data_IF_364252295332
#
_entry.id   IF_364252295332
#
_cell.length_a   1.000
_cell.length_b   1.000
_cell.length_c   1.000
_cell.angle_alpha   90.00
_cell.angle_beta   90.00
_cell.angle_gamma   90.00
#
_symmetry.space_group_name_H-M   'P 1'
#
loop_
_entity.id
_entity.type
_entity.pdbx_description
1 polymer ?
#
# COMPACT_ATOMS: atom_id res chain seq x y z
N UNK A 1 29.81 5.46 -32.60
CA UNK A 1 28.68 6.23 -32.10
C UNK A 1 27.63 4.81 -31.60
N UNK A 2 27.86 4.40 -30.18
CA UNK A 2 27.21 3.25 -29.68
C UNK A 2 25.14 3.69 -29.13
N UNK A 3 25.00 2.53 -29.99
CA UNK A 3 23.60 3.19 -29.98
C UNK A 3 23.27 3.23 -28.67
N UNK A 4 22.51 4.17 -28.29
CA UNK A 4 21.54 4.19 -26.61
C UNK A 4 20.77 2.84 -26.56
N UNK A 5 21.01 2.29 -25.95
CA UNK A 5 20.21 1.41 -25.07
C UNK A 5 19.22 2.00 -24.06
N UNK A 6 18.32 2.73 -24.94
CA UNK A 6 17.52 3.04 -23.78
C UNK A 6 16.80 1.87 -22.76
N UNK A 7 17.71 1.95 -21.73
CA UNK A 7 17.51 0.98 -20.50
C UNK A 7 16.04 1.49 -19.89
N UNK A 8 14.84 0.28 -20.38
CA UNK A 8 13.83 0.65 -20.04
C UNK A 8 14.08 0.98 -18.59
N UNK A 9 13.20 1.89 -18.03
CA UNK A 9 13.64 2.68 -16.21
C UNK A 9 12.05 1.08 -15.77
N UNK A 10 12.53 0.24 -14.60
CA UNK A 10 12.27 -0.30 -14.08
C UNK A 10 11.51 -0.11 -12.68
N UNK A 11 10.11 -0.11 -12.78
CA UNK A 11 9.06 0.49 -12.23
C UNK A 11 8.03 -0.22 -11.08
N UNK A 12 8.09 -0.36 -9.73
CA UNK A 12 7.35 -1.11 -8.91
C UNK A 12 6.30 -0.63 -8.73
N UNK A 13 5.03 -1.51 -8.49
CA UNK A 13 4.22 -0.74 -8.02
C UNK A 13 3.20 -2.11 -6.93
N UNK A 14 3.84 -1.68 -5.27
CA UNK A 14 3.46 -3.01 -4.37
C UNK A 14 2.64 -2.64 -3.55
N UNK A 15 1.80 -3.63 -3.38
CA UNK A 15 0.32 -3.77 -3.33
C UNK A 15 -0.44 -3.42 -3.88
N UNK A 16 -0.32 -3.02 -5.88
CA UNK A 16 -0.96 -2.95 -6.64
C UNK A 16 -2.53 -2.71 -6.44
N UNK A 17 -3.13 -3.70 -6.21
CA UNK A 17 -4.47 -4.12 -5.83
C UNK A 17 -5.32 -4.86 -7.51
N UNK A 18 -6.08 -3.38 -7.66
CA UNK A 18 -6.90 -3.79 -8.86
C UNK A 18 -6.36 -2.75 -9.99
N UNK A 19 -5.39 -1.51 -9.29
CA UNK A 19 -4.37 -0.65 -9.89
C UNK A 19 -3.29 -0.92 -10.84
N UNK A 20 -3.01 -2.20 -12.06
CA UNK A 20 -1.64 -2.44 -12.44
C UNK A 20 -2.12 -1.99 -13.62
N UNK A 21 -1.67 -0.67 -13.61
CA UNK A 21 -1.46 -0.35 -15.29
C UNK A 21 -0.16 -0.85 -16.48
N UNK A 22 0.10 -0.61 -17.10
CA UNK A 22 0.78 -1.40 -18.19
C UNK A 22 2.28 -0.16 -17.91
N UNK A 23 3.63 -0.72 -17.99
CA UNK A 23 4.81 0.71 -17.65
C UNK A 23 5.51 0.07 -16.44
N UNK A 24 4.51 -0.68 -15.24
CA UNK A 24 4.95 -0.96 -14.00
C UNK A 24 4.85 -2.52 -13.78
N UNK A 25 5.55 -3.01 -13.04
CA UNK A 25 5.70 -4.23 -12.55
C UNK A 25 4.73 -4.36 -11.21
N UNK A 26 3.60 -4.62 -11.38
CA UNK A 26 2.38 -4.72 -10.93
C UNK A 26 2.80 -5.83 -9.60
N UNK A 27 3.00 -5.53 -8.37
CA UNK A 27 3.21 -6.80 -7.19
C UNK A 27 2.06 -6.72 -6.31
N UNK A 28 1.11 -7.88 -5.86
CA UNK A 28 0.39 -8.27 -5.21
C UNK A 28 0.41 -9.60 -4.26
N UNK A 29 0.19 -9.71 -3.14
CA UNK A 29 -0.11 -11.06 -2.90
C UNK A 29 -1.18 -11.68 -1.76
N UNK A 30 -2.33 -10.88 -1.96
CA UNK A 30 -3.55 -10.43 -1.30
C UNK A 30 -4.12 -12.06 -1.40
N UNK A 31 -4.45 -12.73 -0.58
CA UNK A 31 -4.90 -14.02 -0.49
C UNK A 31 -5.84 -14.35 -1.70
N UNK A 32 -6.94 -13.01 -2.34
CA UNK A 32 -7.77 -12.76 -3.22
C UNK A 32 -7.58 -12.94 -4.45
N UNK A 33 -6.09 -12.01 -4.46
CA UNK A 33 -4.90 -12.48 -5.64
C UNK A 33 -4.42 -13.61 -5.97
N UNK A 34 -4.08 -14.28 -4.84
CA UNK A 34 -3.82 -15.88 -4.84
C UNK A 34 -4.46 -16.53 -5.65
N UNK A 35 -5.91 -16.58 -4.85
CA UNK A 35 -6.60 -17.09 -5.10
C UNK A 35 -7.25 -17.58 -6.95
N UNK A 36 -7.62 -16.08 -7.05
CA UNK A 36 -7.85 -15.72 -8.69
C UNK A 36 -7.30 -16.53 -10.04
N UNK A 37 -5.87 -16.45 -9.21
CA UNK A 37 -5.14 -17.86 -10.52
C UNK A 37 -5.88 -19.22 -10.38
N UNK A 38 -6.87 -19.84 -9.62
CA UNK A 38 -7.12 -20.63 -9.42
C UNK A 38 -8.85 -20.69 -9.60
N UNK A 39 -9.11 -20.52 -11.01
CA UNK A 39 -10.23 -19.87 -11.12
C UNK A 39 -11.72 -20.47 -10.67
N UNK A 40 -11.76 -22.01 -10.81
CA UNK A 40 -13.10 -22.43 -10.25
C UNK A 40 -13.11 -22.97 -8.52
N UNK A 41 -12.15 -22.49 -8.06
CA UNK A 41 -11.68 -22.07 -6.18
C UNK A 41 -12.29 -21.29 -5.80
N UNK A 42 -11.87 -20.23 -6.64
CA UNK A 42 -11.93 -19.02 -6.09
C UNK A 42 -13.83 -18.54 -6.79
N UNK A 43 -14.37 -19.19 -7.50
CA UNK A 43 -15.94 -19.17 -8.44
C UNK A 43 -16.48 -19.66 -6.67
N UNK A 44 -15.64 -20.75 -6.00
CA UNK A 44 -16.53 -21.84 -5.57
C UNK A 44 -16.34 -20.68 -3.36
N UNK A 45 -15.40 -20.09 -3.42
CA UNK A 45 -15.38 -19.55 -2.08
C UNK A 45 -16.20 -18.15 -2.31
N UNK A 46 -16.38 -17.32 -3.52
CA UNK A 46 -16.93 -16.48 -3.69
C UNK A 46 -18.54 -16.98 -3.76
N UNK A 47 -19.12 -18.01 -4.15
CA UNK A 47 -20.71 -18.48 -3.89
C UNK A 47 -20.99 -19.22 -2.37
N UNK A 48 -19.81 -19.61 -1.47
CA UNK A 48 -20.27 -19.97 -0.34
C UNK A 48 -20.41 -18.77 0.36
N UNK A 49 -19.58 -17.94 0.04
CA UNK A 49 -19.13 -16.33 1.36
C UNK A 49 -20.25 -15.31 0.24
N UNK A 50 -20.95 -15.36 -0.02
CA UNK A 50 -21.94 -14.86 -0.83
C UNK A 50 -21.57 -13.31 -1.34
N UNK A 51 -20.31 -12.95 -2.18
CA UNK A 51 -19.31 -12.29 -2.45
C UNK A 51 -19.08 -12.27 -3.90
N UNK A 52 -19.33 -11.16 -4.60
CA UNK A 52 -18.86 -10.83 -5.86
C UNK A 52 -17.77 -11.25 -6.27
N UNK A 53 -17.11 -12.30 -7.17
CA UNK A 53 -15.82 -12.00 -7.95
C UNK A 53 -15.15 -10.83 -7.57
N UNK A 54 -13.96 -10.45 -7.15
CA UNK A 54 -13.22 -9.12 -7.57
C UNK A 54 -12.44 -9.22 -9.04
N UNK A 55 -11.84 -8.78 -10.15
CA UNK A 55 -11.87 -8.97 -11.09
C UNK A 55 -10.28 -8.50 -11.29
N UNK A 56 -9.25 -9.51 -10.65
CA UNK A 56 -8.28 -9.07 -10.56
C UNK A 56 -7.17 -9.53 -11.94
N UNK A 57 -6.53 -8.18 -12.29
CA UNK A 57 -5.35 -8.03 -13.30
C UNK A 57 -4.77 -8.81 -14.14
N UNK A 58 -4.70 -9.46 -15.32
CA UNK A 58 -3.82 -10.61 -15.60
C UNK A 58 -2.19 -10.30 -15.03
N UNK A 59 -1.82 -8.63 -14.97
CA UNK A 59 -0.68 -8.58 -15.17
C UNK A 59 0.18 -8.21 -13.87
N UNK A 60 -0.68 -8.75 -13.05
CA UNK A 60 -0.39 -9.03 -11.61
C UNK A 60 0.72 -9.78 -11.24
N UNK A 61 1.99 -9.66 -10.46
CA UNK A 61 2.68 -10.83 -10.15
C UNK A 61 2.58 -10.62 -9.22
N UNK A 62 2.36 -12.26 -8.62
CA UNK A 62 2.18 -12.58 -7.04
C UNK A 62 3.58 -12.97 -6.47
N UNK A 63 3.39 -12.05 -5.10
CA UNK A 63 5.14 -11.69 -4.83
C UNK A 63 4.56 -11.27 -3.30
N UNK A 64 4.93 -12.41 -2.39
CA UNK A 64 5.00 -11.81 -1.25
C UNK A 64 6.18 -11.08 -0.77
N UNK A 65 6.34 -9.59 -0.62
CA UNK A 65 7.42 -8.68 -0.54
C UNK A 65 8.15 -8.83 1.31
N UNK A 66 7.21 -9.66 2.15
CA UNK A 66 7.97 -10.02 3.37
C UNK A 66 8.52 -10.57 3.22
N UNK A 67 8.85 -11.67 2.01
CA UNK A 67 10.27 -12.89 1.49
C UNK A 67 11.14 -12.48 0.51
N UNK A 68 11.31 -11.19 0.90
CA UNK A 68 12.07 -10.33 -0.45
C UNK A 68 11.85 -9.74 -1.23
N UNK A 69 11.95 -9.02 -2.42
CA UNK A 69 11.78 -8.53 -3.53
C UNK A 69 12.71 -9.32 -4.46
N UNK A 70 12.16 -10.25 -5.88
CA UNK A 70 12.77 -10.82 -6.27
C UNK A 70 13.56 -10.16 -7.86
N UNK A 71 14.18 -8.80 -7.09
CA UNK A 71 14.93 -7.82 -8.23
C UNK A 71 16.13 -7.58 -7.89
N UNK A 72 17.48 -7.52 -8.22
CA UNK A 72 18.77 -7.49 -7.62
C UNK A 72 19.40 -6.20 -7.58
N UNK A 73 20.20 -5.75 -6.67
CA UNK A 73 20.45 -4.52 -5.73
C UNK A 73 20.74 -3.64 -7.11
N UNK A 74 20.17 -2.46 -7.23
CA UNK A 74 20.07 -1.71 -7.76
C UNK A 74 19.77 -1.62 -8.63
N UNK A 75 18.83 -2.59 -8.92
CA UNK A 75 18.16 -2.56 -10.28
C UNK A 75 16.85 -1.89 -10.58
N UNK A 76 16.07 -1.32 -9.48
CA UNK A 76 14.99 -0.56 -9.68
C UNK A 76 15.28 0.88 -9.89
N UNK A 77 14.35 1.67 -10.34
CA UNK A 77 14.33 3.31 -10.62
C UNK A 77 13.72 4.04 -9.60
N UNK A 78 12.36 3.28 -9.55
CA UNK A 78 11.07 3.73 -8.96
C UNK A 78 10.37 2.74 -8.23
N UNK A 79 9.63 2.97 -6.87
CA UNK A 79 8.76 2.45 -6.24
C UNK A 79 7.26 3.08 -6.01
N UNK A 80 6.89 2.32 -5.80
CA UNK A 80 4.47 3.40 -5.19
C UNK A 80 4.67 1.93 -4.96
N UNK A 81 4.01 2.44 -3.69
CA UNK A 81 3.16 1.85 -2.69
C UNK A 81 2.36 2.59 -1.98
N UNK A 82 0.38 2.40 -1.93
CA UNK A 82 0.04 2.99 -1.43
C UNK A 82 -1.69 2.25 -0.80
N UNK A 83 -1.68 2.66 0.79
CA UNK A 83 -2.60 1.90 1.32
C UNK A 83 -1.85 0.52 1.56
N UNK A 84 -1.00 -0.08 2.02
CA UNK A 84 -0.38 -1.37 1.87
C UNK A 84 0.66 -1.76 3.38
N UNK A 85 1.06 -0.59 3.87
CA UNK A 85 2.13 -0.67 5.00
C UNK A 85 1.38 -0.92 6.55
N UNK A 86 0.49 -0.21 6.10
CA UNK A 86 -0.19 -0.29 7.42
C UNK A 86 -1.26 -2.09 7.90
N UNK A 87 -1.29 -2.68 6.99
CA UNK A 87 -1.43 -3.68 6.62
C UNK A 87 -0.64 -4.99 7.36
N UNK A 88 0.49 -4.57 7.27
CA UNK A 88 1.73 -5.17 8.03
C UNK A 88 2.72 -4.85 9.33
N UNK A 89 3.21 -5.73 9.87
CA UNK A 89 3.40 -5.74 11.26
C UNK A 89 4.82 -4.79 11.11
N UNK A 90 4.97 -3.59 12.17
CA UNK A 90 6.66 -2.67 12.66
C UNK A 90 7.39 -3.98 11.84
N UNK A 91 7.63 -4.91 12.06
CA UNK A 91 8.95 -6.11 11.72
C UNK A 91 8.69 -6.08 10.42
N UNK A 92 7.74 -6.46 10.01
CA UNK A 92 7.39 -6.65 8.32
C UNK A 92 7.79 -5.56 7.98
N UNK A 93 6.95 -4.32 8.02
CA UNK A 93 7.71 -2.70 7.44
C UNK A 93 8.65 -2.84 7.26
N UNK A 94 9.80 -2.84 8.36
CA UNK A 94 10.97 -2.98 8.45
C UNK A 94 11.73 -3.37 7.16
N UNK A 95 11.44 -4.88 7.66
CA UNK A 95 12.12 -5.77 6.46
C UNK A 95 11.71 -4.92 5.13
N UNK A 96 10.64 -5.12 4.58
CA UNK A 96 10.19 -4.36 3.44
C UNK A 96 10.83 -3.36 3.30
N UNK A 97 10.96 -2.48 3.90
CA UNK A 97 11.80 -1.15 3.42
C UNK A 97 13.21 -1.10 2.78
N UNK A 98 13.90 -1.74 3.65
CA UNK A 98 15.53 -2.39 3.54
C UNK A 98 15.04 -3.23 2.44
N UNK A 99 14.40 -3.70 1.88
CA UNK A 99 14.52 -4.43 0.60
C UNK A 99 14.25 -3.62 -0.37
N UNK A 100 13.02 -2.59 -0.55
CA UNK A 100 12.85 -1.45 -0.79
C UNK A 100 14.09 -0.55 -1.54
N UNK A 101 15.01 -0.18 -0.66
CA UNK A 101 16.26 0.43 -0.17
C UNK A 101 17.12 -0.34 -1.16
N UNK A 102 17.35 -1.83 -0.58
CA UNK A 102 18.32 -2.70 -1.57
C UNK A 102 17.96 -2.30 -3.06
N UNK A 103 16.96 -2.57 -3.53
CA UNK A 103 16.81 -2.90 -5.03
C UNK A 103 16.78 -1.72 -5.92
N UNK A 104 16.48 0.07 -4.90
CA UNK A 104 16.32 0.88 -5.41
C UNK A 104 17.68 1.18 -6.06
N UNK A 105 18.50 1.59 -7.42
CA UNK A 105 19.67 2.20 -7.64
C UNK A 105 19.66 3.48 -7.22
N UNK A 106 20.91 4.40 -6.93
CA UNK A 106 21.01 5.55 -6.60
C UNK A 106 20.46 6.42 -6.91
N UNK A 107 20.02 7.52 -6.16
CA UNK A 107 18.80 8.60 -6.82
C UNK A 107 17.61 8.04 -7.29
N UNK A 108 17.17 6.85 -7.01
CA UNK A 108 15.65 6.00 -7.38
C UNK A 108 14.72 6.59 -6.32
N UNK A 109 13.88 6.62 -6.49
CA UNK A 109 12.68 7.04 -5.79
C UNK A 109 11.62 6.13 -5.57
N UNK A 110 11.48 5.74 -3.97
CA UNK A 110 10.13 5.28 -3.27
C UNK A 110 9.57 6.52 -2.68
N UNK A 111 8.09 6.61 -3.48
CA UNK A 111 6.67 7.19 -3.19
C UNK A 111 5.86 6.20 -2.36
N UNK A 112 5.29 6.56 -0.55
CA UNK A 112 4.41 5.80 -0.18
C UNK A 112 3.48 6.82 0.47
N UNK A 113 2.48 5.85 0.18
CA UNK A 113 0.99 6.54 1.11
C UNK A 113 0.78 5.66 1.89
N UNK A 114 0.36 6.60 3.08
CA UNK A 114 -0.58 5.64 4.17
C UNK A 114 -1.76 6.57 4.69
N UNK A 115 -2.56 6.24 5.55
CA UNK A 115 -3.57 6.94 6.32
C UNK A 115 -2.57 7.88 7.42
N UNK A 116 -2.97 9.14 7.62
CA UNK A 116 -2.79 9.99 8.12
C UNK A 116 -3.45 9.97 9.85
N UNK A 117 -2.34 9.23 10.51
CA UNK A 117 -3.09 8.88 12.06
C UNK A 117 -3.02 10.57 12.56
N UNK A 118 -2.23 11.57 12.68
CA UNK A 118 -2.42 13.00 13.41
C UNK A 118 -3.85 13.39 12.62
N UNK A 119 -3.76 13.48 11.44
CA UNK A 119 -4.91 13.72 10.92
C UNK A 119 -6.68 13.31 11.23
N UNK A 120 -6.57 11.81 11.25
CA UNK A 120 -7.50 11.45 12.14
C UNK A 120 -8.12 11.25 13.58
N UNK A 121 -6.52 11.27 14.17
CA UNK A 121 -6.55 11.79 15.88
C UNK A 121 -7.38 13.69 16.07
N UNK A 122 -6.90 14.45 14.94
CA UNK A 122 -7.08 15.69 15.16
C UNK A 122 -8.23 15.80 14.85
N UNK A 123 -8.83 15.48 13.68
CA UNK A 123 -10.56 15.41 13.14
C UNK A 123 -11.97 14.78 14.43
N UNK A 124 -10.68 13.61 15.29
CA UNK A 124 -11.60 13.11 16.36
C UNK A 124 -11.87 13.91 17.66
N UNK A 125 -10.84 14.60 18.02
CA UNK A 125 -10.52 15.57 19.37
C UNK A 125 -11.52 16.81 18.63
N UNK A 126 -10.89 17.42 17.59
CA UNK A 126 -11.72 18.79 17.21
C UNK A 126 -13.30 18.58 17.29
N UNK A 127 -14.13 16.99 16.88
CA UNK A 127 -15.29 17.12 17.42
C UNK A 127 -15.75 16.51 18.37
N UNK A 128 -15.41 15.99 19.48
CA UNK A 128 -15.37 15.61 20.88
C UNK A 128 -15.61 17.26 21.17
N UNK A 129 -14.70 18.50 21.02
CA UNK A 129 -14.94 19.56 21.75
C UNK A 129 -16.16 20.04 21.42
N UNK A 130 -16.03 20.25 19.85
CA UNK A 130 -17.43 21.46 19.64
C UNK A 130 -18.77 20.11 19.52
N UNK A 131 -18.68 19.39 19.25
CA UNK A 131 -20.11 18.45 19.35
C UNK A 131 -19.87 16.67 20.19
N UNK A 132 -19.71 16.77 21.16
CA UNK A 132 -19.55 15.56 21.88
C UNK A 132 -20.20 14.44 21.81
N UNK A 133 -20.29 13.29 20.98
CA UNK A 133 -21.38 12.02 20.58
C UNK A 133 -20.72 10.88 20.62
N UNK A 134 -21.09 9.92 21.28
CA UNK A 134 -20.35 8.30 21.15
C UNK A 134 -20.29 8.17 19.42
N UNK A 135 -21.13 8.75 18.61
CA UNK A 135 -20.79 8.27 17.09
C UNK A 135 -19.43 8.62 16.54
N UNK A 136 -18.69 9.75 17.56
CA UNK A 136 -17.57 10.37 16.83
C UNK A 136 -16.26 8.89 17.16
N UNK A 137 -16.64 8.36 18.30
CA UNK A 137 -15.88 7.38 18.52
C UNK A 137 -15.89 5.85 17.75
N UNK A 138 -16.67 5.77 17.15
CA UNK A 138 -17.48 4.66 16.27
C UNK A 138 -16.69 5.31 14.92
N UNK A 139 -16.68 6.86 14.51
CA UNK A 139 -16.20 6.73 13.35
C UNK A 139 -14.62 6.80 12.84
N UNK A 140 -14.13 7.08 14.50
CA UNK A 140 -12.93 7.56 14.82
C UNK A 140 -12.36 5.82 14.71
N UNK A 141 -12.90 4.88 15.34
CA UNK A 141 -12.19 3.33 15.26
C UNK A 141 -12.58 3.02 13.64
N UNK A 142 -13.80 3.58 13.15
CA UNK A 142 -13.58 2.89 11.40
C UNK A 142 -12.78 3.66 10.68
N UNK A 143 -11.84 4.95 10.74
CA UNK A 143 -11.29 5.49 10.16
C UNK A 143 -9.70 5.28 10.45
N UNK A 144 -9.57 4.70 11.73
CA UNK A 144 -8.56 3.54 11.81
C UNK A 144 -8.42 2.46 11.72
N UNK A 145 -9.60 1.82 10.67
CA UNK A 145 -9.94 0.13 10.43
C UNK A 145 -9.28 -0.62 11.57
N UNK A 146 -10.07 -0.42 12.77
CA UNK A 146 -9.86 -0.98 13.92
C UNK A 146 -11.13 -1.78 14.41
N UNK A 147 -12.43 -1.40 13.79
CA UNK A 147 -13.38 -2.58 14.14
C UNK A 147 -13.76 -3.68 13.32
N UNK A 148 -14.16 -4.79 14.14
CA UNK A 148 -14.80 -6.02 13.89
C UNK A 148 -16.25 -6.00 12.84
N UNK A 149 -16.33 -6.26 11.81
CA UNK A 149 -17.35 -6.22 10.79
C UNK A 149 -17.93 -7.31 11.74
N UNK A 150 -19.38 -7.66 11.64
CA UNK A 150 -20.41 -7.92 12.34
C UNK A 150 -20.72 -10.14 11.83
N UNK A 151 -20.03 -9.92 10.46
CA UNK A 151 -19.93 -11.43 10.33
C UNK A 151 -19.17 -12.26 11.30
N UNK A 152 -20.13 -13.82 11.18
CA UNK A 152 -19.58 -14.89 12.31
C UNK A 152 -19.58 -15.61 11.29
N UNK A 153 -18.44 -16.51 12.18
CA UNK A 153 -18.57 -18.15 11.35
C UNK A 153 -17.29 -17.96 10.15
N UNK A 154 -17.53 -18.98 9.54
CA UNK A 154 -16.88 -18.91 8.25
C UNK A 154 -17.19 -17.39 7.34
N UNK A 155 -17.84 -16.98 7.62
CA UNK A 155 -18.31 -15.66 6.59
C UNK A 155 -17.00 -14.90 7.02
N UNK A 156 -17.17 -14.87 8.06
CA UNK A 156 -15.45 -13.85 9.19
C UNK A 156 -14.88 -14.04 8.56
N UNK A 157 -14.04 -15.38 8.19
CA UNK A 157 -12.98 -15.67 7.94
C UNK A 157 -12.75 -15.38 5.97
N UNK A 158 -14.02 -15.73 5.33
CA UNK A 158 -14.02 -15.15 3.91
C UNK A 158 -14.22 -13.42 3.73
N UNK A 159 -14.93 -12.80 4.84
CA UNK A 159 -14.90 -11.50 4.76
C UNK A 159 -13.51 -10.99 4.98
N UNK A 160 -12.24 -11.73 5.88
CA UNK A 160 -11.21 -11.36 6.07
C UNK A 160 -10.13 -11.67 4.59
N UNK A 161 -10.42 -12.54 3.85
CA UNK A 161 -9.51 -12.99 2.96
C UNK A 161 -10.38 -11.83 1.75
N UNK A 162 -10.70 -11.14 1.62
CA UNK A 162 -11.81 -10.70 1.04
C UNK A 162 -10.85 -9.07 1.08
N UNK A 163 -10.21 -8.28 1.80
CA UNK A 163 -9.00 -7.12 1.72
C UNK A 163 -9.61 -7.05 2.81
N UNK A 164 -10.21 -7.23 3.89
CA UNK A 164 -11.06 -6.67 5.02
C UNK A 164 -9.74 -6.71 6.46
N UNK A 165 -8.80 -6.47 6.05
CA UNK A 165 -7.55 -6.87 6.60
C UNK A 165 -7.63 -5.32 7.99
N UNK A 166 -7.69 -5.92 9.14
CA UNK A 166 -7.13 -4.48 9.65
C UNK A 166 -5.65 -3.88 9.64
N UNK A 167 -6.04 -2.40 10.03
CA UNK A 167 -4.63 -2.09 9.74
C UNK A 167 -3.67 -2.31 11.27
N UNK A 168 -2.54 -3.03 11.35
CA UNK A 168 -1.71 -3.31 12.54
C UNK A 168 -0.61 -2.31 12.92
N UNK A 169 -0.86 -1.14 12.12
CA UNK A 169 0.14 -0.43 12.64
C UNK A 169 -0.21 0.95 11.78
N UNK A 170 -0.55 2.18 12.37
CA UNK A 170 -0.80 3.32 11.51
C UNK A 170 0.11 4.23 12.33
N UNK A 171 0.67 5.61 10.71
CA UNK A 171 1.65 5.89 10.62
C UNK A 171 1.29 7.67 10.97
N UNK A 172 2.06 8.41 11.52
CA UNK A 172 2.05 9.75 11.41
C UNK A 172 3.60 10.09 10.43
N UNK A 173 3.00 11.77 10.58
CA UNK A 173 4.37 12.23 9.79
C UNK A 173 5.72 11.70 10.23
N UNK A 174 6.01 11.97 11.58
CA UNK A 174 7.51 11.71 12.40
C UNK A 174 7.36 10.32 12.25
N UNK A 175 6.82 8.93 12.41
CA UNK A 175 6.98 7.95 12.73
C UNK A 175 7.41 7.21 11.42
N UNK A 176 6.95 7.84 10.11
CA UNK A 176 7.11 7.44 8.89
C UNK A 176 8.69 7.67 8.44
N UNK A 177 9.09 9.20 8.83
CA UNK A 177 10.48 9.85 8.68
C UNK A 177 10.93 8.95 9.75
N UNK A 178 11.21 8.66 10.64
CA UNK A 178 11.95 7.83 10.98
C UNK A 178 12.14 6.48 10.70
N UNK A 179 11.13 5.83 10.19
CA UNK A 179 11.02 4.75 9.31
C UNK A 179 12.54 4.45 8.18
N UNK A 180 12.02 5.69 7.37
CA UNK A 180 13.14 6.17 6.73
C UNK A 180 14.57 6.40 6.51
N UNK A 181 14.80 7.00 7.57
CA UNK A 181 15.99 7.61 8.22
C UNK A 181 16.87 6.52 8.65
N UNK A 182 15.83 5.52 9.30
CA UNK A 182 16.77 4.44 9.93
C UNK A 182 17.21 3.54 8.57
N UNK A 183 16.57 3.22 7.52
CA UNK A 183 17.05 2.80 6.48
C UNK A 183 17.72 3.61 5.45
N UNK A 184 18.58 5.11 5.57
CA UNK A 184 18.97 5.81 5.23
C UNK A 184 18.58 5.90 4.19
N UNK A 185 17.13 6.31 3.65
CA UNK A 185 16.73 7.31 2.94
C UNK A 185 16.97 8.59 2.87
N UNK A 186 17.62 9.43 2.08
CA UNK A 186 17.83 10.92 1.64
C UNK A 186 16.49 11.28 1.24
N UNK A 187 16.33 12.65 1.30
CA UNK A 187 15.26 13.68 1.01
C UNK A 187 14.10 13.51 0.85
N UNK A 188 13.28 12.95 2.41
CA UNK A 188 12.31 12.83 3.22
C UNK A 188 11.59 13.45 2.55
N UNK A 189 10.30 13.73 1.65
CA UNK A 189 9.30 14.73 1.09
C UNK A 189 8.13 14.65 0.88
N UNK A 190 7.57 15.55 1.59
CA UNK A 190 5.88 15.22 1.36
C UNK A 190 5.63 15.90 0.07
N UNK A 191 4.66 15.53 -0.67
CA UNK A 191 4.40 15.45 -2.21
C UNK A 191 2.86 15.99 -2.00
N UNK A 192 2.54 16.15 -2.93
CA UNK A 192 1.29 16.91 -3.39
C UNK A 192 0.59 15.31 -4.46
N UNK A 193 -0.44 15.26 -4.65
CA UNK A 193 -1.19 14.50 -5.84
C UNK A 193 -0.98 14.91 -7.27
N UNK A 194 -0.34 14.29 -7.95
CA UNK A 194 0.61 14.17 -9.11
C UNK A 194 1.67 14.74 -9.31
N UNK A 195 2.60 15.43 -8.67
CA UNK A 195 3.74 16.10 -8.24
C UNK A 195 4.52 14.91 -7.35
N UNK A 196 5.48 14.55 -8.55
CA UNK A 196 6.42 13.64 -8.26
C UNK A 196 7.80 13.46 -9.08
N UNK A 197 8.86 13.24 -8.40
CA UNK A 197 10.15 12.80 -9.13
C UNK A 197 10.28 11.68 -10.12
N UNK A 198 8.85 10.83 -9.65
CA UNK A 198 8.69 9.38 -10.71
C UNK A 198 7.91 9.68 -11.76
N UNK A 199 8.32 9.64 -13.29
CA UNK A 199 7.72 9.66 -14.62
C UNK A 199 6.05 8.84 -14.49
N UNK A 200 4.61 9.35 -15.30
CA UNK A 200 4.02 8.84 -15.29
C UNK A 200 3.30 8.65 -13.88
N UNK A 201 3.75 9.15 -12.31
CA UNK A 201 3.17 8.56 -10.92
C UNK A 201 1.26 8.34 -10.96
N UNK A 202 0.45 9.78 -12.11
CA UNK A 202 -0.96 9.54 -12.06
C UNK A 202 -1.92 7.95 -12.76
N UNK A 203 -0.23 7.15 -13.25
CA UNK A 203 -1.06 5.74 -13.63
C UNK A 203 -1.43 5.15 -12.21
N UNK A 204 -1.00 5.18 -11.45
CA UNK A 204 -0.66 4.60 -9.94
C UNK A 204 -0.85 5.23 -9.19
N UNK A 205 -1.14 6.24 -8.73
CA UNK A 205 -1.83 7.53 -7.65
C UNK A 205 -3.27 7.40 -8.07
N UNK A 206 -3.83 7.29 -6.88
CA UNK A 206 -5.09 7.73 -6.74
C UNK A 206 -5.50 8.61 -6.16
N UNK A 207 -6.24 9.49 -6.67
CA UNK A 207 -6.78 11.11 -6.04
C UNK A 207 -6.99 10.77 -4.37
N UNK A 208 -8.21 9.82 -4.47
CA UNK A 208 -8.94 10.22 -3.42
C UNK A 208 -8.12 9.35 -2.20
N UNK A 209 -7.70 8.20 -2.25
CA UNK A 209 -6.44 8.07 -1.63
C UNK A 209 -5.15 8.69 -1.23
N UNK A 210 -5.10 9.61 -1.87
CA UNK A 210 -4.00 10.46 -1.52
C UNK A 210 -4.56 11.73 -0.69
N UNK A 211 -5.68 12.04 -0.67
CA UNK A 211 -6.25 12.83 0.03
C UNK A 211 -6.96 12.97 1.61
N UNK A 212 -6.46 11.21 1.64
CA UNK A 212 -7.06 10.75 3.02
C UNK A 212 -5.44 10.31 3.84
N UNK A 213 -4.57 10.51 2.95
CA UNK A 213 -3.02 9.91 3.61
C UNK A 213 -2.13 11.13 3.78
N UNK A 214 -0.97 10.34 4.18
CA UNK A 214 0.36 11.42 4.15
C UNK A 214 1.09 10.82 2.92
N UNK A 215 1.42 11.31 2.09
CA UNK A 215 2.36 11.36 0.90
C UNK A 215 4.11 11.35 1.31
N UNK A 216 4.33 10.76 1.41
CA UNK A 216 6.19 11.01 1.13
C UNK A 216 7.31 10.58 -0.25
N UNK A 217 7.75 11.01 -0.65
CA UNK A 217 9.18 10.58 -1.76
C UNK A 217 10.19 10.64 -0.87
N UNK A 218 10.96 9.61 -1.12
CA UNK A 218 12.38 9.52 -0.34
C UNK A 218 13.24 9.25 -1.35
N UNK A 219 14.39 9.29 -1.55
CA UNK A 219 15.47 8.95 -2.44
C UNK A 219 16.53 8.05 -1.55
N UNK A 220 17.54 7.23 -2.33
CA UNK A 220 18.62 6.64 -2.39
C UNK A 220 19.66 7.07 -2.23
#
# INVERSE_FOLDING_TARGET
MVPNSVHKELKLNLGCGLNAPSGWVNIDASLTAKLSRVIWLYKVVCKIGRIKPIPWPENIKIVDIRKGLPFSDGSVNAIFSSHMLEHMTYEDVNFVVKECYRCLCVGGVMRIIVPDLYEITKKYVDLMITEPKGEHTHSFLHDLNMQDGSNKGIRKIIYKIFGHSKHLHNYDEWSLRELFEEHKFSRIQRMDYGQSGIPNIELVENKGWHEMGICREVIK
#
